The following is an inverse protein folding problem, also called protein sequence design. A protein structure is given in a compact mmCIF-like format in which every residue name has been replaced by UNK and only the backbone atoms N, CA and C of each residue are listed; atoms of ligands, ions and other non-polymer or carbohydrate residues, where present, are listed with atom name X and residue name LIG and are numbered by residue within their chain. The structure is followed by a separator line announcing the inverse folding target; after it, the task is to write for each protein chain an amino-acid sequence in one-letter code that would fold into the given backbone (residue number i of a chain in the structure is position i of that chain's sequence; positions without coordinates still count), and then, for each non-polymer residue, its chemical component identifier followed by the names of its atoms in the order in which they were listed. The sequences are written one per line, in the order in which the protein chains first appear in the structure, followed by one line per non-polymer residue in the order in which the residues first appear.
data_IF_818321498648
#
_entry.id   IF_818321498648
#
_cell.length_a   1.000
_cell.length_b   1.000
_cell.length_c   1.000
_cell.angle_alpha   90.00
_cell.angle_beta   90.00
_cell.angle_gamma   90.00
#
_symmetry.space_group_name_H-M   'P 1'
#
loop_
_entity.id
_entity.type
_entity.pdbx_description
1 polymer ?
#
# COMPACT_ATOMS: atom_id res chain seq x y z
N UNK A 1 0.99 9.85 -2.55
CA UNK A 1 -0.86 10.06 -2.03
C UNK A 1 -1.53 9.56 -3.14
N UNK A 2 -1.25 9.51 -4.48
CA UNK A 2 -2.06 9.88 -4.87
C UNK A 2 -3.35 8.64 -5.77
N UNK A 3 -2.66 7.65 -5.52
CA UNK A 3 -3.63 6.41 -5.98
C UNK A 3 -4.39 5.51 -4.99
N UNK A 4 -4.38 5.76 -3.66
CA UNK A 4 -5.29 5.19 -2.78
C UNK A 4 -7.05 5.87 -2.65
N UNK A 5 -6.85 6.81 -2.62
CA UNK A 5 -8.44 7.32 -2.60
C UNK A 5 -9.06 6.96 -4.23
N UNK A 6 -8.47 7.19 -5.46
CA UNK A 6 -9.21 6.66 -6.68
C UNK A 6 -9.52 5.22 -6.56
N UNK A 7 -8.65 4.72 -5.82
CA UNK A 7 -8.57 2.95 -5.94
C UNK A 7 -10.44 2.37 -4.91
N UNK A 8 -10.27 3.11 -3.67
CA UNK A 8 -10.84 3.14 -2.39
C UNK A 8 -12.18 3.43 -3.08
N UNK A 9 -12.19 4.50 -4.34
CA UNK A 9 -13.61 5.31 -4.43
C UNK A 9 -14.04 4.44 -5.78
N UNK A 10 -13.24 3.74 -6.49
CA UNK A 10 -13.58 3.28 -7.85
C UNK A 10 -13.87 1.65 -7.18
N UNK A 11 -13.47 0.84 -5.85
CA UNK A 11 -14.07 -0.08 -5.61
C UNK A 11 -15.36 -0.25 -4.80
N UNK A 12 -15.72 1.07 -4.23
CA UNK A 12 -16.95 1.40 -3.88
C UNK A 12 -18.11 1.58 -4.68
N UNK A 13 -17.62 2.20 -6.04
CA UNK A 13 -18.39 2.42 -7.37
C UNK A 13 -19.05 1.17 -8.04
N UNK A 14 -17.99 0.01 -7.89
CA UNK A 14 -18.45 -1.19 -8.69
C UNK A 14 -19.15 -1.97 -8.05
N UNK A 15 -19.10 -1.75 -6.42
CA UNK A 15 -20.04 -2.49 -5.70
C UNK A 15 -21.76 -1.60 -5.87
N UNK A 16 -21.62 -0.69 -6.08
CA UNK A 16 -23.12 0.37 -5.71
C UNK A 16 -23.66 0.56 -7.42
N UNK A 17 -22.58 0.75 -8.06
CA UNK A 17 -23.74 0.81 -9.35
C UNK A 17 -23.29 -0.03 -10.67
N UNK A 18 -23.83 -0.27 -11.42
CA UNK A 18 -23.73 -1.33 -12.66
C UNK A 18 -22.68 -1.07 -13.44
N UNK A 19 -22.23 0.28 -13.94
CA UNK A 19 -21.34 0.34 -14.81
C UNK A 19 -20.04 1.38 -14.51
N UNK A 20 -19.53 0.93 -13.74
CA UNK A 20 -18.03 1.71 -12.98
C UNK A 20 -17.10 1.49 -13.99
N UNK A 21 -16.44 2.62 -14.41
CA UNK A 21 -15.69 3.00 -15.35
C UNK A 21 -14.32 2.96 -14.25
N UNK A 22 -12.84 2.31 -14.57
CA UNK A 22 -11.78 2.16 -14.17
C UNK A 22 -11.27 3.45 -13.97
N UNK A 23 -11.21 4.47 -13.03
CA UNK A 23 -10.47 5.75 -13.06
C UNK A 23 -9.03 5.68 -13.83
N UNK A 24 -9.24 7.00 -14.91
CA UNK A 24 -8.17 7.48 -15.35
C UNK A 24 -7.49 8.54 -14.41
N UNK A 25 -5.82 8.45 -14.11
CA UNK A 25 -5.30 9.08 -12.88
C UNK A 25 -4.31 10.39 -14.34
N UNK A 26 -4.16 11.22 -14.36
CA UNK A 26 -3.60 12.41 -14.90
C UNK A 26 -2.84 12.79 -14.33
N UNK A 27 -1.57 12.61 -14.25
CA UNK A 27 -0.52 13.48 -13.72
C UNK A 27 0.69 13.90 -14.70
N UNK A 28 1.34 15.09 -13.91
CA UNK A 28 2.23 15.79 -14.82
C UNK A 28 2.96 15.04 -16.16
N UNK A 29 3.47 14.20 -15.56
CA UNK A 29 4.51 13.21 -16.30
C UNK A 29 4.04 11.87 -16.38
N UNK A 30 2.56 11.36 -16.47
CA UNK A 30 2.31 9.81 -16.53
C UNK A 30 0.38 9.92 -16.54
N UNK A 31 0.04 9.43 -17.40
CA UNK A 31 -1.10 8.69 -17.56
C UNK A 31 -1.58 7.15 -16.86
N UNK A 32 -2.34 7.15 -16.04
CA UNK A 32 -2.08 5.83 -15.77
C UNK A 32 -4.16 5.69 -15.02
N UNK A 33 -4.53 4.57 -15.93
CA UNK A 33 -5.52 3.56 -15.71
C UNK A 33 -5.34 2.78 -14.68
N UNK A 34 -6.70 2.74 -13.88
CA UNK A 34 -6.70 1.63 -12.59
C UNK A 34 -7.37 0.25 -13.68
N UNK A 35 -7.08 -0.94 -13.22
CA UNK A 35 -7.13 -1.89 -13.49
C UNK A 35 -8.47 -2.36 -13.78
N UNK A 36 -9.39 -2.92 -14.68
CA UNK A 36 -10.72 -3.02 -14.93
C UNK A 36 -10.67 -4.42 -13.37
N UNK A 37 -11.22 -4.48 -12.24
CA UNK A 37 -11.60 -5.92 -11.66
C UNK A 37 -13.09 -6.00 -11.54
N UNK A 38 -13.21 -7.51 -11.21
CA UNK A 38 -15.18 -7.63 -10.90
C UNK A 38 -15.54 -7.29 -10.05
N UNK A 39 -16.82 -7.16 -9.88
CA UNK A 39 -17.25 -6.64 -8.50
C UNK A 39 -17.76 -7.20 -7.99
N UNK A 40 -17.45 -8.84 -7.50
CA UNK A 40 -17.12 -10.12 -6.72
C UNK A 40 -15.47 -10.00 -6.26
N UNK A 41 -14.62 -9.10 -6.70
CA UNK A 41 -13.20 -9.09 -6.23
C UNK A 41 -13.56 -7.63 -5.59
N UNK A 42 -14.30 -6.49 -5.82
CA UNK A 42 -14.17 -5.33 -5.22
C UNK A 42 -15.12 -5.23 -3.59
N UNK A 43 -16.13 -6.24 -3.63
CA UNK A 43 -16.84 -6.38 -2.36
C UNK A 43 -15.35 -7.38 -1.17
N UNK A 44 -14.88 -8.29 -2.31
CA UNK A 44 -13.90 -9.41 -1.18
C UNK A 44 -12.95 -7.86 -0.44
N UNK A 45 -12.11 -7.12 -1.31
CA UNK A 45 -11.40 -6.20 -1.21
C UNK A 45 -11.56 -5.31 -0.11
N UNK A 46 -12.85 -5.16 -0.17
CA UNK A 46 -14.17 -3.54 1.04
C UNK A 46 -13.78 -4.13 2.37
N UNK A 47 -14.09 -5.31 2.47
CA UNK A 47 -14.50 -6.42 3.32
C UNK A 47 -13.39 -6.90 4.05
N UNK A 48 -11.94 -6.68 3.41
CA UNK A 48 -10.55 -6.51 3.65
C UNK A 48 -10.28 -5.58 4.17
N UNK A 49 -10.39 -4.52 4.18
CA UNK A 49 -10.05 -3.17 4.46
C UNK A 49 -10.85 -2.60 5.82
N UNK A 50 -11.99 -3.15 5.50
CA UNK A 50 -13.01 -3.20 7.06
C UNK A 50 -12.68 -3.97 8.05
N UNK A 51 -11.99 -4.92 8.01
CA UNK A 51 -11.64 -6.12 9.13
C UNK A 51 -10.11 -5.23 9.16
N UNK A 52 -9.30 -4.92 8.41
CA UNK A 52 -8.09 -3.95 8.52
C UNK A 52 -8.30 -3.58 9.51
N UNK A 53 -8.94 -2.46 9.08
CA UNK A 53 -9.29 -1.01 10.01
C UNK A 53 -9.73 -1.24 12.17
N UNK A 54 -10.47 -2.41 11.49
CA UNK A 54 -10.87 -2.91 12.72
C UNK A 54 -10.05 -3.82 13.93
N UNK A 55 -9.16 -4.50 13.15
CA UNK A 55 -7.58 -5.09 13.68
C UNK A 55 -7.17 -3.57 14.17
N UNK A 56 -6.65 -2.67 12.88
CA UNK A 56 -5.79 -1.83 13.54
C UNK A 56 -6.32 -1.17 14.76
N UNK A 57 -7.63 -1.14 15.47
CA UNK A 57 -7.67 -0.96 16.45
C UNK A 57 -7.32 -1.26 17.87
N UNK A 58 -6.53 -2.34 17.46
CA UNK A 58 -6.38 -3.53 18.72
C UNK A 58 -4.66 -3.69 18.55
N UNK A 59 -4.26 -3.78 17.38
CA UNK A 59 -2.75 -3.87 16.82
C UNK A 59 -2.20 -3.18 15.76
N UNK A 60 -1.03 -2.39 16.09
CA UNK A 60 -0.16 -1.74 14.70
C UNK A 60 -0.26 -2.52 13.15
N UNK A 61 -0.90 -2.03 12.50
CA UNK A 61 -0.78 -2.83 10.99
C UNK A 61 0.34 -1.48 10.28
N UNK A 62 1.08 -2.25 9.84
CA UNK A 62 2.05 -1.88 9.42
C UNK A 62 2.05 -1.65 7.32
N UNK A 63 1.15 -0.63 7.04
CA UNK A 63 1.06 -0.43 5.82
C UNK A 63 1.82 1.09 5.53
N UNK A 64 2.84 0.77 3.83
CA UNK A 64 3.17 2.17 3.64
C UNK A 64 1.91 3.09 2.94
N UNK A 65 2.17 4.19 3.20
CA UNK A 65 1.22 5.13 2.88
C UNK A 65 1.87 6.01 1.64
N UNK A 66 3.28 5.54 1.39
CA UNK A 66 3.93 6.54 0.37
C UNK A 66 4.89 5.31 -0.19
N UNK A 67 4.97 5.51 -2.09
CA UNK A 67 5.67 4.63 -2.45
C UNK A 67 5.29 3.15 -2.39
N UNK A 68 3.91 2.73 -2.31
CA UNK A 68 3.34 1.62 -2.57
C UNK A 68 4.29 0.39 -3.33
N UNK A 69 4.26 1.32 -4.24
CA UNK A 69 4.49 0.37 -5.61
C UNK A 69 6.14 -0.35 -5.22
N UNK A 70 7.00 0.31 -4.17
CA UNK A 70 8.00 -0.50 -3.85
C UNK A 70 7.93 -1.56 -3.01
N UNK A 71 7.10 -1.78 -2.60
CA UNK A 71 6.57 -3.00 -1.45
C UNK A 71 5.61 -3.82 -1.90
N UNK A 72 5.34 -3.79 -3.04
CA UNK A 72 4.56 -4.91 -3.57
C UNK A 72 5.36 -5.55 -4.47
N UNK A 73 5.18 -6.94 -4.33
CA UNK A 73 6.02 -8.14 -4.51
C UNK A 73 5.01 -9.52 -5.02
N UNK A 74 4.87 -9.70 -6.14
CA UNK A 74 4.49 -10.78 -6.54
C UNK A 74 4.48 -12.25 -6.20
N UNK A 75 5.94 -12.75 -6.20
CA UNK A 75 6.87 -14.03 -6.20
C UNK A 75 7.34 -13.56 -4.92
N UNK A 76 6.73 -13.99 -3.85
CA UNK A 76 7.54 -14.21 -2.42
C UNK A 76 8.93 -14.64 -2.96
N UNK A 77 9.40 -15.30 -3.23
CA UNK A 77 10.76 -15.63 -3.68
C UNK A 77 11.77 -14.85 -3.88
N UNK A 78 10.90 -13.48 -4.57
CA UNK A 78 12.07 -12.35 -5.56
C UNK A 78 12.05 -11.32 -4.55
N UNK A 79 11.61 -11.34 -2.97
CA UNK A 79 11.52 -10.62 -2.17
C UNK A 79 13.08 -9.77 -1.82
N UNK A 80 13.31 -8.86 -2.46
CA UNK A 80 14.74 -8.59 -1.43
C UNK A 80 14.74 -7.84 -0.28
N UNK A 81 15.07 -8.24 0.68
CA UNK A 81 14.91 -7.65 2.22
C UNK A 81 15.56 -6.81 2.53
N UNK A 82 16.59 -6.29 1.80
CA UNK A 82 17.60 -5.64 2.11
C UNK A 82 17.13 -3.95 1.48
N UNK A 83 16.51 -4.25 0.42
CA UNK A 83 15.91 -3.31 -0.27
C UNK A 83 14.92 -2.52 -0.15
N UNK A 84 14.17 -3.66 0.38
CA UNK A 84 12.92 -3.44 1.33
C UNK A 84 13.07 -2.60 2.87
N UNK A 85 14.11 -3.27 3.48
CA UNK A 85 14.48 -2.47 4.86
C UNK A 85 15.08 -0.73 4.59
N UNK A 86 15.71 -1.07 2.98
CA UNK A 86 16.32 0.39 2.90
C UNK A 86 15.13 1.64 2.20
N UNK A 87 14.12 0.54 1.38
CA UNK A 87 12.61 1.53 1.60
C UNK A 87 11.88 2.20 2.75
N UNK A 88 11.59 1.32 3.88
CA UNK A 88 11.27 1.67 5.02
C UNK A 88 12.19 2.46 6.04
N UNK A 89 13.53 1.97 5.91
CA UNK A 89 14.15 3.25 6.57
C UNK A 89 14.22 4.83 5.90
N UNK A 90 13.97 4.68 4.73
CA UNK A 90 13.79 5.80 4.01
C UNK A 90 12.36 6.73 4.39
N UNK A 91 11.22 6.07 4.94
CA UNK A 91 9.82 6.52 5.03
C UNK A 91 10.73 7.77 6.41
N UNK A 92 10.81 6.95 7.03
CA UNK A 92 11.40 7.62 8.77
C UNK A 92 12.54 8.66 8.48
N UNK A 93 13.30 9.21 7.78
CA UNK A 93 14.10 9.82 7.08
C UNK A 93 13.74 11.15 6.53
N UNK A 94 14.09 12.19 6.40
CA UNK A 94 14.21 13.33 6.49
C UNK A 94 14.88 13.11 4.56
N UNK A 95 14.17 13.32 3.24
CA UNK A 95 15.20 13.63 1.79
C UNK A 95 15.18 14.71 1.38
N UNK A 96 16.33 15.13 1.47
CA UNK A 96 17.05 16.88 0.99
C UNK A 96 16.48 16.81 -0.08
N UNK A 97 16.79 15.81 -0.83
CA UNK A 97 16.69 16.10 -2.59
C UNK A 97 15.42 16.16 -3.19
N UNK A 98 14.36 15.77 -2.58
CA UNK A 98 12.89 15.56 -2.92
C UNK A 98 12.06 16.69 -2.30
N UNK A 99 12.79 16.87 -1.05
CA UNK A 99 11.88 17.68 -0.23
C UNK A 99 11.01 17.30 0.72
N UNK A 100 10.96 15.85 0.78
CA UNK A 100 10.33 15.20 1.55
C UNK A 100 10.48 15.03 2.89
N UNK A 101 9.74 15.51 4.01
CA UNK A 101 9.90 15.23 4.86
C UNK A 101 9.67 13.60 6.19
N UNK A 102 10.51 13.46 6.91
CA UNK A 102 10.35 11.78 7.34
C UNK A 102 9.00 11.86 8.09
N UNK A 103 8.08 10.76 7.59
CA UNK A 103 6.63 10.04 7.89
C UNK A 103 7.32 9.84 10.15
N UNK A 104 6.30 10.87 10.59
CA UNK A 104 6.40 10.76 12.47
C UNK A 104 5.98 9.29 12.89
N UNK A 105 5.26 8.65 11.94
CA UNK A 105 4.73 7.05 12.25
C UNK A 105 5.68 6.67 12.14
N UNK A 106 6.56 6.69 11.05
CA UNK A 106 7.33 5.33 11.00
C UNK A 106 8.83 5.39 11.61
N UNK A 107 8.84 6.85 11.83
CA UNK A 107 9.93 7.41 12.49
C UNK A 107 9.62 6.34 13.89
N UNK A 108 8.71 6.73 14.42
CA UNK A 108 7.89 6.11 15.58
C UNK A 108 8.39 4.92 16.13
N UNK A 109 7.50 4.18 14.79
CA UNK A 109 7.83 2.55 14.84
C UNK A 109 9.11 2.16 15.21
N UNK A 110 9.78 2.22 13.98
CA UNK A 110 10.84 2.07 13.51
C UNK A 110 11.58 2.09 14.73
N UNK A 111 11.90 3.34 15.40
CA UNK A 111 12.57 3.19 16.55
C UNK A 111 12.39 2.58 17.57
N UNK A 112 10.75 2.09 17.98
CA UNK A 112 10.39 1.48 19.02
C UNK A 112 10.47 0.00 19.29
N UNK A 113 10.79 -0.72 17.50
CA UNK A 113 10.51 -2.27 17.60
C UNK A 113 11.67 -3.03 16.29
N UNK A 114 12.43 -3.54 16.82
CA UNK A 114 13.45 -4.20 15.79
C UNK A 114 12.39 -4.97 15.50
N UNK A 115 11.72 -5.82 15.60
CA UNK A 115 10.58 -6.95 15.07
C UNK A 115 10.65 -6.50 13.86
N UNK A 116 9.97 -4.95 13.56
CA UNK A 116 9.32 -4.99 12.21
C UNK A 116 10.64 -4.79 11.51
N UNK A 117 11.91 -4.75 11.22
CA UNK A 117 13.45 -4.90 10.56
C UNK A 117 13.71 -6.31 10.92
N UNK A 118 13.08 -7.47 11.05
CA UNK A 118 13.30 -8.54 10.97
C UNK A 118 12.89 -9.18 9.55
N UNK A 119 13.33 -9.98 8.83
CA UNK A 119 12.76 -10.97 7.59
C UNK A 119 11.80 -11.16 7.86
N UNK A 120 10.88 -11.82 8.85
CA UNK A 120 9.00 -11.76 9.32
C UNK A 120 8.62 -10.61 9.30
N UNK A 121 9.04 -10.03 9.82
CA UNK A 121 8.40 -8.54 9.78
C UNK A 121 7.92 -7.63 8.17
N UNK A 122 9.18 -7.93 7.71
CA UNK A 122 9.44 -7.24 6.08
C UNK A 122 8.64 -8.56 5.37
N UNK A 123 8.97 -9.92 5.57
CA UNK A 123 8.14 -10.53 4.36
C UNK A 123 6.52 -10.20 4.96
N UNK A 124 5.86 -9.82 6.21
CA UNK A 124 4.39 -9.66 6.42
C UNK A 124 4.22 -8.38 5.73
N UNK A 125 5.05 -7.59 6.10
CA UNK A 125 4.82 -6.01 5.19
C UNK A 125 4.53 -6.40 3.57
N UNK A 126 5.61 -6.65 3.03
CA UNK A 126 5.19 -6.99 1.67
C UNK A 126 4.18 -7.91 1.05
N UNK A 127 3.49 -8.82 2.21
CA UNK A 127 2.74 -9.65 1.71
C UNK A 127 1.28 -8.92 2.05
N UNK A 128 1.01 -8.66 3.00
CA UNK A 128 0.14 -7.21 3.47
C UNK A 128 0.00 -6.35 2.37
N UNK A 129 0.74 -5.73 1.87
CA UNK A 129 0.67 -4.30 1.28
C UNK A 129 0.23 -5.09 -0.89
N UNK A 130 0.88 -6.37 -0.67
CA UNK A 130 0.59 -6.73 -2.25
C UNK A 130 -0.61 -7.51 -2.40
N UNK A 131 -1.32 -7.96 -1.13
CA UNK A 131 -2.52 -8.45 -0.66
C UNK A 131 -3.78 -7.41 -1.16
N UNK A 132 -3.45 -6.04 -0.23
CA UNK A 132 -4.19 -4.67 -0.43
C UNK A 132 -4.20 -3.97 -2.32
N UNK A 133 -2.91 -3.84 -2.23
CA UNK A 133 -2.93 -2.79 -3.41
C UNK A 133 -2.43 -3.58 -4.33
N UNK A 134 -1.30 -4.99 -4.27
CA UNK A 134 -1.35 -5.57 -6.15
C UNK A 134 -2.16 -5.43 -7.26
N UNK A 135 -3.31 -5.55 -7.01
CA UNK A 135 -4.02 -5.54 -8.10
C UNK A 135 -3.99 -4.44 -8.60
N UNK A 136 -4.09 -3.35 -7.91
CA UNK A 136 -3.99 -2.11 -8.27
C UNK A 136 -3.12 -1.67 -9.36
N UNK A 137 -1.68 -1.91 -9.45
CA UNK A 137 -0.85 -1.75 -10.55
C UNK A 137 -0.53 -2.96 -11.38
N UNK A 138 -1.28 -3.71 -11.12
CA UNK A 138 -1.13 -5.16 -12.33
C UNK A 138 -1.97 -4.72 -13.51
#
# INVERSE_FOLDING_TARGET
MLFRSPWLYYLIQLVTKENALPPRIIAKDKDLTLKTIEKSTALEKLKMYVEAYLQSQQQIQLIPTENIAKFIEKDESAVNFDNVLTNIESLAEDDNYSYRKADPYWARVLGQTEQFKSQEGISQLVKQTTSWFGEMLS
#
